data_IF_028421998070
#
_entry.id   IF_028421998070
#
_cell.length_a   1.000
_cell.length_b   1.000
_cell.length_c   1.000
_cell.angle_alpha   90.00
_cell.angle_beta   90.00
_cell.angle_gamma   90.00
#
_symmetry.space_group_name_H-M   'P 1'
#
loop_
_entity.id
_entity.type
_entity.pdbx_description
1 polymer ?
#
# COMPACT_ATOMS: atom_id res chain seq x y z
N UNK A 1 -36.21 16.90 25.51
CA UNK A 1 -35.38 16.88 24.88
C UNK A 1 -34.46 17.97 24.08
N UNK A 2 -33.50 18.60 23.83
CA UNK A 2 -32.80 19.50 22.93
C UNK A 2 -32.63 18.77 21.69
N UNK A 3 -32.81 19.39 20.81
CA UNK A 3 -32.67 19.21 19.40
C UNK A 3 -30.69 18.43 19.20
N UNK A 4 -30.09 19.06 19.98
CA UNK A 4 -28.52 18.64 20.01
C UNK A 4 -28.66 16.79 20.46
N UNK A 5 -28.86 16.59 21.65
CA UNK A 5 -29.25 15.16 21.84
C UNK A 5 -30.14 14.31 21.03
N UNK A 6 -30.69 14.84 19.74
CA UNK A 6 -31.75 14.10 19.08
C UNK A 6 -30.90 13.63 17.67
N UNK A 7 -29.89 14.75 17.41
CA UNK A 7 -28.91 14.77 16.35
C UNK A 7 -27.63 13.78 16.97
N UNK A 8 -27.82 13.81 17.99
CA UNK A 8 -26.10 12.65 18.71
C UNK A 8 -26.83 11.69 18.56
N UNK A 9 -27.94 11.50 19.06
CA UNK A 9 -28.83 10.18 18.84
C UNK A 9 -28.74 8.94 17.92
N UNK A 10 -28.98 10.10 16.69
CA UNK A 10 -29.44 9.79 15.27
C UNK A 10 -28.12 9.93 14.69
N UNK A 11 -26.95 10.37 14.78
CA UNK A 11 -25.65 10.53 14.52
C UNK A 11 -25.39 8.84 14.79
N UNK A 12 -25.63 8.24 16.36
CA UNK A 12 -24.96 7.07 16.85
C UNK A 12 -25.62 6.00 16.41
N UNK A 13 -27.36 6.29 15.65
CA UNK A 13 -28.37 5.38 15.93
C UNK A 13 -27.62 4.99 13.70
N UNK A 14 -27.83 5.88 13.36
CA UNK A 14 -27.27 5.65 11.55
C UNK A 14 -26.62 5.04 11.06
N UNK A 15 -25.06 4.27 11.76
CA UNK A 15 -24.40 3.46 11.40
C UNK A 15 -22.98 4.45 10.76
N UNK A 16 -23.37 6.08 10.17
CA UNK A 16 -22.42 6.85 10.04
C UNK A 16 -21.27 7.31 10.53
N UNK A 17 -21.25 6.38 12.20
CA UNK A 17 -20.48 6.67 12.95
C UNK A 17 -19.13 5.52 12.42
N UNK A 18 -20.14 4.48 12.17
CA UNK A 18 -19.00 3.26 11.93
C UNK A 18 -18.54 3.13 10.89
N UNK A 19 -19.56 3.67 9.49
CA UNK A 19 -19.04 4.03 8.43
C UNK A 19 -18.01 4.95 7.96
N UNK A 20 -17.64 6.01 9.17
CA UNK A 20 -16.87 6.96 8.98
C UNK A 20 -15.25 6.23 9.34
N UNK A 21 -15.40 5.46 10.67
CA UNK A 21 -14.50 4.68 10.80
C UNK A 21 -13.77 4.01 10.39
N UNK A 22 -14.41 3.28 9.53
CA UNK A 22 -14.34 1.49 8.59
C UNK A 22 -13.52 2.62 7.69
N UNK A 23 -14.15 3.66 7.05
CA UNK A 23 -13.26 4.34 6.00
C UNK A 23 -11.65 4.95 6.53
N UNK A 24 -11.61 5.52 7.92
CA UNK A 24 -10.39 6.13 8.01
C UNK A 24 -9.93 4.88 8.58
N UNK A 25 -9.92 4.07 9.04
CA UNK A 25 -9.03 3.03 9.51
C UNK A 25 -8.87 2.08 7.73
N UNK A 26 -9.40 2.23 6.96
CA UNK A 26 -8.80 1.90 5.28
C UNK A 26 -7.77 2.81 5.21
N UNK A 27 -8.64 3.73 4.86
CA UNK A 27 -7.40 4.96 4.60
C UNK A 27 -5.81 5.02 5.11
N UNK A 28 -5.86 4.47 6.49
CA UNK A 28 -4.82 4.19 7.51
C UNK A 28 -4.01 3.13 7.64
N UNK A 29 -4.74 1.74 6.46
CA UNK A 29 -4.35 0.49 6.70
C UNK A 29 -3.30 0.97 5.15
N UNK A 30 -4.19 1.14 4.04
CA UNK A 30 -3.60 2.10 2.59
C UNK A 30 -2.46 2.87 2.91
N UNK A 31 -2.28 3.62 4.03
CA UNK A 31 -1.30 4.78 4.10
C UNK A 31 -0.18 3.63 4.55
N UNK A 32 -0.08 3.05 5.38
CA UNK A 32 1.06 2.10 6.46
C UNK A 32 1.07 1.11 4.98
N UNK A 33 0.62 0.45 4.54
CA UNK A 33 0.85 -0.51 3.78
C UNK A 33 1.84 -0.28 2.64
N UNK A 34 1.20 1.24 2.20
CA UNK A 34 2.09 1.97 0.68
C UNK A 34 3.42 2.34 1.45
N UNK A 35 3.46 2.61 2.60
CA UNK A 35 4.99 3.90 2.95
C UNK A 35 5.70 2.32 3.13
N UNK A 36 5.17 1.01 3.42
CA UNK A 36 6.35 0.10 4.23
C UNK A 36 6.51 -0.75 3.01
N UNK A 37 5.90 -0.64 2.02
CA UNK A 37 6.14 -0.92 0.47
C UNK A 37 7.19 -0.37 0.02
N UNK A 38 7.31 0.86 0.40
CA UNK A 38 8.17 2.06 -0.71
C UNK A 38 9.53 1.94 0.30
N UNK A 39 9.24 2.07 1.74
CA UNK A 39 10.80 1.58 2.50
C UNK A 39 11.50 -0.04 2.05
N UNK A 40 10.95 -0.20 1.67
CA UNK A 40 11.54 -1.88 1.31
C UNK A 40 11.67 -1.76 -0.14
N UNK A 41 11.44 -0.73 -1.01
CA UNK A 41 11.72 -0.51 -2.07
C UNK A 41 13.07 0.42 -2.28
N UNK A 42 13.23 1.42 -1.11
CA UNK A 42 14.59 2.52 -0.85
C UNK A 42 15.25 1.37 -0.81
N UNK A 43 15.78 0.23 0.33
CA UNK A 43 16.68 -0.70 0.36
C UNK A 43 17.12 -1.85 -1.14
N UNK A 44 16.40 -1.27 -1.98
CA UNK A 44 15.96 -2.27 -3.56
C UNK A 44 17.02 -1.41 -4.06
N UNK A 45 16.85 -0.15 -3.81
CA UNK A 45 17.95 0.90 -4.82
C UNK A 45 19.45 0.79 -4.47
N UNK A 46 20.29 0.39 -4.13
CA UNK A 46 21.25 -0.86 -4.01
C UNK A 46 21.28 -1.90 -3.95
N UNK A 47 20.54 -2.39 -4.55
CA UNK A 47 20.57 -3.90 -4.56
C UNK A 47 21.27 -4.29 -6.49
N UNK A 48 22.22 -4.70 -6.84
CA UNK A 48 22.74 -5.68 -7.85
C UNK A 48 21.46 -6.13 -8.82
N UNK A 49 20.91 -6.84 -8.22
CA UNK A 49 19.95 -7.19 -9.06
C UNK A 49 18.46 -6.04 -9.62
N UNK A 50 18.39 -5.16 -9.08
CA UNK A 50 17.30 -4.27 -9.75
C UNK A 50 18.25 -3.20 -10.80
N UNK A 51 19.57 -3.23 -11.11
CA UNK A 51 20.29 -2.71 -12.02
C UNK A 51 20.58 -3.85 -13.24
N UNK A 52 20.62 -4.95 -12.53
CA UNK A 52 20.43 -6.54 -13.82
C UNK A 52 19.31 -6.22 -14.66
N UNK A 53 18.42 -5.72 -13.78
CA UNK A 53 17.14 -5.73 -14.55
C UNK A 53 16.90 -4.77 -15.41
N UNK A 54 17.44 -3.73 -14.93
CA UNK A 54 17.24 -2.22 -15.92
C UNK A 54 18.25 -2.05 -17.08
N UNK A 55 19.05 -3.41 -17.13
CA UNK A 55 20.16 -3.54 -18.20
C UNK A 55 18.82 -4.73 -19.00
N UNK A 56 18.39 -5.44 -18.64
CA UNK A 56 17.64 -6.53 -19.15
C UNK A 56 16.70 -5.72 -19.93
N UNK A 57 16.08 -5.00 -19.76
CA UNK A 57 15.04 -3.79 -20.23
C UNK A 57 15.72 -2.40 -21.39
N UNK A 58 16.49 -2.20 -21.03
CA UNK A 58 17.30 -1.24 -22.05
C UNK A 58 17.81 -2.46 -23.17
N UNK A 59 18.40 -3.59 -22.90
CA UNK A 59 18.80 -4.26 -23.91
C UNK A 59 17.79 -5.43 -24.94
N UNK A 60 16.37 -4.74 -24.39
CA UNK A 60 15.33 -5.56 -24.61
C UNK A 60 15.02 -7.19 -24.86
N UNK A 61 15.53 -7.40 -23.59
CA UNK A 61 15.84 -8.85 -22.91
C UNK A 61 14.47 -9.17 -22.48
N UNK A 62 13.33 -7.99 -21.61
CA UNK A 62 12.50 -8.41 -21.19
C UNK A 62 11.85 -6.34 -21.02
N UNK A 63 10.40 -6.83 -21.27
CA UNK A 63 9.97 -5.23 -20.81
C UNK A 63 9.56 -5.02 -19.23
N UNK A 64 9.42 -3.91 -18.79
CA UNK A 64 9.51 -3.04 -17.54
C UNK A 64 8.68 -3.88 -16.30
N UNK A 65 7.09 -4.33 -17.19
CA UNK A 65 6.53 -4.75 -16.32
C UNK A 65 6.83 -6.48 -15.66
N UNK A 66 7.67 -7.29 -17.01
CA UNK A 66 7.81 -8.74 -16.68
C UNK A 66 9.23 -8.67 -15.35
N UNK A 67 10.23 -7.51 -15.97
CA UNK A 67 11.13 -6.98 -14.75
C UNK A 67 10.66 -6.51 -13.39
N UNK A 68 9.63 -5.66 -13.20
CA UNK A 68 8.76 -5.60 -12.08
C UNK A 68 8.36 -6.73 -11.53
N UNK A 69 7.86 -7.64 -12.03
CA UNK A 69 7.22 -9.20 -11.40
C UNK A 69 8.19 -9.91 -10.87
N UNK A 70 9.45 -10.02 -11.64
CA UNK A 70 10.60 -10.42 -11.22
C UNK A 70 10.73 -10.14 -9.93
N UNK A 71 10.95 -8.68 -10.02
CA UNK A 71 11.50 -8.20 -8.61
C UNK A 71 10.41 -8.45 -7.06
N UNK A 72 9.37 -8.02 -7.61
CA UNK A 72 8.13 -8.49 -6.47
C UNK A 72 8.34 -10.10 -6.11
N UNK A 73 8.89 -10.98 -7.63
CA UNK A 73 8.84 -12.14 -6.68
C UNK A 73 9.93 -12.11 -5.83
N UNK A 74 11.17 -11.24 -6.09
CA UNK A 74 12.48 -11.93 -5.35
C UNK A 74 12.42 -11.17 -3.69
N UNK A 75 11.39 -9.96 -3.46
CA UNK A 75 10.97 -9.36 -2.45
C UNK A 75 10.11 -10.22 -1.64
N UNK A 76 9.25 -11.15 -2.13
CA UNK A 76 8.42 -11.85 -1.15
C UNK A 76 8.93 -13.15 -1.18
N UNK A 77 10.37 -13.46 -1.48
CA UNK A 77 10.86 -14.53 -0.71
C UNK A 77 12.40 -14.16 0.39
N UNK A 78 11.88 -13.14 0.70
CA UNK A 78 12.70 -12.39 2.27
C UNK A 78 12.02 -13.57 3.65
N UNK A 79 12.96 -15.13 3.60
CA UNK A 79 13.30 -15.89 4.94
C UNK A 79 14.40 -15.94 5.11
N UNK A 80 14.80 -15.32 6.48
CA UNK A 80 16.18 -15.67 7.05
C UNK A 80 16.73 -14.35 7.11
#
# INVERSE_FOLDING_TARGET
MSKLQEHLTWMRGNGELTRRRTRRARDEIETIAVTAMRSRFADVHGDQRLDDLATRVITGRCDPYAAADVLMKSLGRTTT
#
